data_IF_327473028444
#
_entry.id   IF_327473028444
#
_cell.length_a   1.000
_cell.length_b   1.000
_cell.length_c   1.000
_cell.angle_alpha   90.00
_cell.angle_beta   90.00
_cell.angle_gamma   90.00
#
_symmetry.space_group_name_H-M   'P 1'
#
loop_
_entity.id
_entity.type
_entity.pdbx_description
1 polymer ?
#
# COMPACT_ATOMS: atom_id res chain seq x y z
N UNK A 1 -22.42 6.37 -3.35
CA UNK A 1 -21.77 5.60 -4.61
C UNK A 1 -19.83 6.07 -3.33
N UNK A 2 -19.79 4.32 -2.68
CA UNK A 2 -18.89 4.91 -1.69
C UNK A 2 -17.88 4.77 -2.79
N UNK A 3 -16.52 5.79 -2.91
CA UNK A 3 -15.53 5.87 -3.68
C UNK A 3 -14.60 5.00 -3.06
N UNK A 4 -13.67 3.77 -3.41
CA UNK A 4 -12.85 2.78 -2.80
C UNK A 4 -11.62 3.59 -2.72
N UNK A 5 -10.99 3.37 -1.50
CA UNK A 5 -9.90 4.70 -0.87
C UNK A 5 -8.67 3.39 -1.16
N UNK A 6 -7.41 3.78 -1.32
CA UNK A 6 -5.93 3.40 -1.01
C UNK A 6 -5.24 4.33 -0.78
N UNK A 7 -4.34 3.86 0.32
CA UNK A 7 -2.99 4.83 1.26
C UNK A 7 -2.02 4.24 1.02
N UNK A 8 -1.13 5.29 0.33
CA UNK A 8 -0.34 5.03 0.04
C UNK A 8 1.00 5.69 0.79
N UNK A 9 1.74 4.86 1.49
CA UNK A 9 2.89 5.15 1.87
C UNK A 9 4.47 5.40 1.61
N UNK A 10 4.55 6.67 0.84
CA UNK A 10 5.82 6.54 0.41
C UNK A 10 6.77 8.03 0.39
N UNK A 11 7.72 8.02 0.49
CA UNK A 11 8.68 9.63 -0.33
C UNK A 11 9.05 9.81 -1.18
N UNK A 12 8.62 8.92 -2.58
CA UNK A 12 9.32 8.97 -3.93
C UNK A 12 7.97 9.38 -4.43
N UNK A 13 8.07 10.65 -5.11
CA UNK A 13 7.63 11.84 -5.25
C UNK A 13 7.17 10.85 -6.85
N UNK A 14 8.17 10.76 -7.24
CA UNK A 14 7.69 10.23 -8.99
C UNK A 14 7.01 9.39 -8.96
N UNK A 15 6.88 8.30 -8.25
CA UNK A 15 5.87 7.19 -8.04
C UNK A 15 5.20 7.61 -7.85
N UNK A 16 5.00 7.94 -6.29
CA UNK A 16 3.56 8.66 -6.07
C UNK A 16 2.57 9.82 -6.95
N UNK A 17 3.10 10.49 -8.22
CA UNK A 17 2.54 10.83 -9.07
C UNK A 17 2.11 9.85 -10.24
N UNK A 18 2.65 8.92 -10.57
CA UNK A 18 2.03 7.83 -11.79
C UNK A 18 1.22 7.20 -10.86
N UNK A 19 1.34 6.64 -9.72
CA UNK A 19 0.03 5.78 -9.22
C UNK A 19 -1.44 6.76 -8.95
N UNK A 20 -0.64 8.17 -8.17
CA UNK A 20 -2.14 9.28 -8.38
C UNK A 20 -2.90 9.20 -10.03
N UNK A 21 -1.98 9.09 -11.06
CA UNK A 21 -2.52 8.83 -11.89
C UNK A 21 -3.57 7.75 -12.61
N UNK A 22 -2.44 6.76 -12.33
CA UNK A 22 -3.50 5.75 -12.46
C UNK A 22 -4.93 5.48 -11.59
N UNK A 23 -4.55 5.58 -10.23
CA UNK A 23 -5.84 5.87 -9.48
C UNK A 23 -7.17 6.47 -9.80
N UNK A 24 -6.45 8.07 -10.63
CA UNK A 24 -8.01 8.84 -10.91
C UNK A 24 -8.47 7.97 -12.33
N UNK A 25 -7.73 7.46 -12.67
CA UNK A 25 -7.99 6.40 -14.35
C UNK A 25 -9.40 5.95 -13.94
N UNK A 26 -8.72 5.13 -13.07
CA UNK A 26 -10.04 4.18 -12.32
C UNK A 26 -11.03 4.55 -11.23
N UNK A 27 -11.20 6.00 -11.02
CA UNK A 27 -12.00 6.93 -9.91
C UNK A 27 -12.01 6.21 -8.51
N UNK A 28 -10.82 5.74 -8.49
CA UNK A 28 -10.15 5.20 -6.86
C UNK A 28 -9.47 6.68 -6.46
N UNK A 29 -9.74 6.59 -4.68
CA UNK A 29 -9.73 7.83 -4.07
C UNK A 29 -7.61 7.30 -3.69
N UNK A 30 -7.29 8.19 -4.11
CA UNK A 30 -6.04 7.52 -3.46
C UNK A 30 -5.29 9.00 -1.96
N UNK A 31 -4.94 8.34 -1.30
CA UNK A 31 -4.08 9.33 -0.20
C UNK A 31 -2.31 8.81 0.04
N UNK A 32 -1.58 9.95 -0.38
CA UNK A 32 -0.12 9.87 -0.25
C UNK A 32 0.24 10.14 1.24
N UNK A 33 0.78 9.28 1.87
CA UNK A 33 1.52 9.32 3.03
C UNK A 33 3.08 9.35 3.37
N UNK A 34 3.42 10.20 4.59
CA UNK A 34 4.98 10.11 4.24
C UNK A 34 5.17 9.39 5.51
N UNK A 35 4.84 8.91 6.40
CA UNK A 35 5.03 8.41 7.41
C UNK A 35 4.62 7.01 8.26
N UNK A 36 4.17 6.75 9.01
CA UNK A 36 3.38 5.56 9.22
C UNK A 36 2.17 5.66 9.94
N UNK A 37 2.55 6.63 10.98
CA UNK A 37 1.46 7.41 12.08
C UNK A 37 0.70 8.59 10.63
N UNK A 38 0.98 8.97 9.96
CA UNK A 38 0.04 9.88 8.99
C UNK A 38 -0.93 8.25 8.06
N UNK A 39 -0.44 6.97 7.79
CA UNK A 39 -0.51 6.31 7.41
C UNK A 39 -1.98 5.66 8.11
N UNK A 40 -1.56 5.29 9.62
CA UNK A 40 -2.58 4.31 10.12
C UNK A 40 -4.14 5.33 10.11
N UNK A 41 -3.42 7.22 10.19
CA UNK A 41 -4.76 8.22 10.74
C UNK A 41 -5.15 7.93 9.04
N UNK A 42 -4.83 7.89 8.00
CA UNK A 42 -5.46 7.96 7.00
C UNK A 42 -6.54 6.61 6.14
N UNK A 43 -6.17 5.17 6.96
CA UNK A 43 -7.01 4.14 6.86
C UNK A 43 -8.32 5.24 7.61
N UNK A 44 -9.61 4.14 6.53
CA UNK A 44 -10.75 4.58 7.17
C UNK A 44 -11.80 3.16 6.72
N UNK A 45 -12.52 2.71 6.81
CA UNK A 45 -13.52 2.19 6.75
C UNK A 45 -13.83 1.75 4.81
N UNK A 46 -13.66 3.04 4.49
CA UNK A 46 -13.35 2.53 2.93
C UNK A 46 -11.75 2.26 1.99
N UNK A 47 -11.27 1.99 3.18
CA UNK A 47 -9.54 1.58 2.46
C UNK A 47 -9.61 0.72 2.34
N UNK A 48 -9.19 0.04 1.37
CA UNK A 48 -9.08 -1.63 0.84
C UNK A 48 -7.84 -2.03 0.75
N UNK A 49 -6.88 -0.77 0.27
CA UNK A 49 -5.53 -1.48 0.07
C UNK A 49 -5.03 -0.14 0.67
N UNK A 50 -3.44 -0.59 1.76
CA UNK A 50 -2.33 -0.15 1.89
C UNK A 50 -1.18 -0.72 1.33
N UNK A 51 -0.51 0.53 0.50
CA UNK A 51 0.64 0.36 -0.18
C UNK A 51 1.87 0.84 0.41
N UNK A 52 2.39 -0.24 0.90
CA UNK A 52 4.13 0.20 1.25
C UNK A 52 5.26 0.71 1.25
N UNK A 53 5.99 1.23 0.96
CA UNK A 53 7.50 1.33 0.41
C UNK A 53 8.61 1.05 1.37
N UNK A 54 9.09 0.49 1.49
CA UNK A 54 10.52 -0.61 2.23
C UNK A 54 11.41 0.48 2.43
N UNK A 55 11.47 1.48 0.94
CA UNK A 55 12.75 2.30 0.91
C UNK A 55 12.75 3.85 2.30
N UNK A 56 11.59 3.34 2.75
CA UNK A 56 11.76 4.56 4.23
C UNK A 56 12.26 4.23 4.85
N UNK A 57 13.40 5.08 5.34
CA UNK A 57 13.97 4.87 6.39
C UNK A 57 13.18 5.15 8.18
N UNK A 58 13.80 4.22 8.86
CA UNK A 58 12.77 4.04 10.30
C UNK A 58 11.75 3.45 10.18
N UNK A 59 10.94 2.98 8.92
CA UNK A 59 9.74 2.25 8.77
C UNK A 59 9.60 1.08 9.52
N UNK A 60 8.99 1.10 10.67
CA UNK A 60 9.15 -0.62 11.37
C UNK A 60 7.76 -0.92 10.39
N UNK A 61 8.03 -2.06 9.62
CA UNK A 61 7.16 -2.52 9.18
C UNK A 61 6.22 -3.76 10.19
N UNK A 62 6.47 -4.20 11.17
CA UNK A 62 6.19 -5.08 11.67
C UNK A 62 4.99 -4.68 12.63
N UNK A 63 5.07 -3.47 13.12
CA UNK A 63 4.67 -2.45 14.16
C UNK A 63 3.47 -1.98 13.12
N UNK A 64 3.29 -1.54 11.81
CA UNK A 64 3.00 -0.94 11.11
C UNK A 64 1.51 -1.60 10.57
N UNK A 65 1.91 -2.89 9.90
CA UNK A 65 1.38 -3.77 9.76
C UNK A 65 0.13 -4.94 10.92
N UNK A 66 0.53 -4.63 12.37
CA UNK A 66 0.10 -5.16 13.64
C UNK A 66 -1.14 -4.13 13.53
N UNK A 67 -0.71 -2.64 14.02
CA UNK A 67 -1.96 -1.70 14.35
C UNK A 67 -2.83 -1.72 13.06
N UNK A 68 -2.46 -1.96 11.56
CA UNK A 68 -3.35 -1.50 10.41
C UNK A 68 -4.38 -2.45 10.68
N UNK A 69 -3.65 -4.01 10.97
CA UNK A 69 -4.82 -5.11 10.83
C UNK A 69 -5.64 -5.22 12.51
N UNK A 70 -5.28 -4.86 13.59
CA UNK A 70 -5.88 -4.42 14.85
C UNK A 70 -7.03 -3.83 14.23
N UNK A 71 -6.87 -2.40 13.80
CA UNK A 71 -7.95 -1.69 13.73
C UNK A 71 -8.59 -2.47 12.24
N UNK A 72 -8.56 -2.66 11.52
CA UNK A 72 -8.91 -2.88 10.19
C UNK A 72 -8.40 -4.48 9.57
N UNK A 73 -9.12 -5.21 9.72
CA UNK A 73 -8.83 -7.05 10.08
C UNK A 73 -8.49 -7.70 7.99
N UNK A 74 -9.80 -7.19 7.55
CA UNK A 74 -9.74 -7.23 6.11
C UNK A 74 -8.81 -6.26 5.15
N UNK A 75 -8.13 -5.39 5.81
CA UNK A 75 -7.16 -4.68 4.75
C UNK A 75 -6.58 -4.78 4.09
N UNK A 76 -6.27 -4.82 2.60
CA UNK A 76 -5.05 -5.26 2.05
C UNK A 76 -4.20 -4.55 2.43
N UNK A 77 -2.89 -5.37 2.38
CA UNK A 77 -1.26 -4.78 2.33
C UNK A 77 -0.42 -5.24 1.82
N UNK A 78 -0.03 -4.08 1.11
CA UNK A 78 1.07 -4.48 -0.14
C UNK A 78 2.23 -3.78 0.51
N UNK A 79 3.22 -4.30 0.46
CA UNK A 79 4.94 -3.89 0.45
C UNK A 79 5.38 -3.99 -0.64
N UNK A 80 6.45 -3.12 -0.88
CA UNK A 80 7.24 -3.30 -2.37
C UNK A 80 8.68 -2.60 -1.72
N UNK A 81 9.78 -3.42 -2.48
CA UNK A 81 11.13 -2.61 -2.02
C UNK A 81 12.27 -3.02 -3.00
N UNK A 82 13.24 -2.04 -3.11
CA UNK A 82 14.55 -2.86 -3.93
C UNK A 82 14.79 -4.33 -3.48
N UNK A 83 15.18 -5.47 -4.82
CA UNK A 83 15.60 -6.34 -4.60
C UNK A 83 16.84 -6.32 -3.31
N UNK A 84 17.38 -5.55 -3.84
CA UNK A 84 19.12 -5.47 -2.92
C UNK A 84 18.63 -5.08 -1.29
N UNK A 85 17.31 -5.18 -0.71
CA UNK A 85 17.07 -5.26 0.41
C UNK A 85 16.16 -6.13 1.09
N UNK A 86 16.45 -7.52 0.64
CA UNK A 86 15.95 -8.72 0.86
C UNK A 86 15.43 -9.32 1.95
N UNK A 87 16.30 -8.58 3.00
CA UNK A 87 15.55 -8.25 4.34
C UNK A 87 14.20 -7.68 5.58
N UNK A 88 14.11 -6.93 4.41
CA UNK A 88 13.00 -5.99 4.30
C UNK A 88 12.27 -6.47 3.74
N UNK A 89 12.43 -6.88 2.44
CA UNK A 89 11.33 -7.82 1.80
C UNK A 89 10.34 -8.76 2.66
N UNK A 90 11.42 -9.84 3.69
CA UNK A 90 10.94 -10.69 4.46
C UNK A 90 10.59 -10.42 5.43
N UNK A 91 11.22 -9.05 6.30
CA UNK A 91 10.01 -8.60 7.33
C UNK A 91 8.92 -8.39 6.66
N UNK A 92 8.34 -7.90 5.73
CA UNK A 92 7.22 -7.56 5.47
C UNK A 92 6.61 -8.46 5.26
N UNK A 93 7.11 -10.17 4.64
CA UNK A 93 6.14 -10.89 4.47
C UNK A 93 6.06 -11.77 6.10
N UNK A 94 6.95 -11.98 6.58
CA UNK A 94 6.69 -12.22 8.16
C UNK A 94 5.92 -11.24 9.12
N UNK A 95 5.61 -10.06 8.65
CA UNK A 95 4.65 -9.10 9.01
C UNK A 95 3.40 -9.66 8.60
N UNK A 96 2.88 -9.99 7.83
CA UNK A 96 1.95 -10.53 7.28
C UNK A 96 1.12 -9.47 6.40
N UNK A 97 2.46 -9.09 5.10
CA UNK A 97 1.45 -8.49 4.15
C UNK A 97 1.22 -9.43 3.31
N UNK A 98 -0.41 -8.99 2.80
CA UNK A 98 -0.86 -9.61 1.88
C UNK A 98 0.84 -10.17 0.21
N UNK A 99 0.88 -9.01 -0.11
CA UNK A 99 1.69 -8.82 -1.01
C UNK A 99 2.84 -8.37 -1.34
N UNK A 100 4.13 -9.45 -1.37
CA UNK A 100 5.69 -8.16 -1.09
C UNK A 100 6.18 -8.53 -2.68
N UNK A 101 6.42 -7.40 -3.25
CA UNK A 101 6.99 -6.78 -4.59
C UNK A 101 8.30 -6.44 -4.47
N UNK A 102 8.89 -6.00 -5.57
CA UNK A 102 9.91 -5.82 -6.25
C UNK A 102 9.61 -4.23 -6.47
N UNK A 103 10.28 -3.42 -6.29
CA UNK A 103 10.20 -2.05 -7.08
C UNK A 103 9.87 -2.07 -8.27
N UNK A 104 10.65 -2.92 -9.34
CA UNK A 104 10.31 -3.07 -10.48
C UNK A 104 9.38 -4.07 -11.11
N UNK A 105 8.81 -4.71 -9.83
CA UNK A 105 7.49 -5.47 -10.23
C UNK A 105 6.39 -4.38 -9.62
N UNK A 106 6.23 -3.92 -8.79
CA UNK A 106 5.42 -2.47 -8.47
C UNK A 106 5.24 -1.76 -9.87
N UNK A 107 5.70 -1.41 -10.07
CA UNK A 107 5.78 -0.40 -11.31
C UNK A 107 5.35 -1.01 -12.49
N UNK A 108 5.30 -2.74 -12.71
CA UNK A 108 4.82 -3.17 -14.16
C UNK A 108 3.33 -3.69 -13.38
N UNK A 109 3.04 -3.85 -12.08
CA UNK A 109 1.39 -4.60 -11.53
C UNK A 109 1.08 -3.13 -10.79
N UNK A 110 1.38 -1.97 -10.86
CA UNK A 110 0.56 -0.82 -10.29
C UNK A 110 -1.19 -0.80 -10.89
N UNK A 111 -0.85 -0.69 -12.14
CA UNK A 111 -2.47 -0.26 -12.65
C UNK A 111 -3.08 -1.51 -12.35
N UNK A 112 -2.75 -3.30 -12.21
CA UNK A 112 -3.39 -4.10 -11.95
C UNK A 112 -4.10 -4.23 -10.57
N UNK A 113 -2.86 -4.08 -9.76
CA UNK A 113 -3.10 -3.92 -8.39
C UNK A 113 -4.50 -2.51 -7.91
N UNK A 114 -4.54 -1.53 -9.17
CA UNK A 114 -4.97 -0.24 -8.77
C UNK A 114 -6.93 -0.86 -9.08
N UNK A 115 -6.60 -2.04 -10.29
CA UNK A 115 -7.76 -2.10 -10.65
C UNK A 115 -8.36 -3.65 -9.95
N UNK A 116 -7.44 -4.43 -8.82
CA UNK A 116 -8.51 -5.13 -8.44
C UNK A 116 -8.87 -4.77 -7.00
N UNK A 117 -7.98 -3.76 -6.38
CA UNK A 117 -8.58 -3.09 -5.60
C UNK A 117 -9.75 -2.11 -5.66
N UNK A 118 -10.13 -2.17 -6.94
CA UNK A 118 -11.64 -1.21 -7.25
C UNK A 118 -12.70 -2.49 -7.73
N UNK A 119 -12.29 -4.02 -8.03
CA UNK A 119 -13.17 -5.06 -8.03
C UNK A 119 -14.37 -4.92 -6.96
N UNK A 120 -15.92 -5.11 -6.27
CA UNK A 120 -16.04 -5.15 -5.21
C UNK A 120 -15.66 -6.78 -5.42
N UNK A 121 -15.76 -6.69 -3.80
CA UNK A 121 -15.22 -8.06 -3.74
C UNK A 121 -16.68 -8.66 -2.93
N UNK A 122 -16.67 -9.66 -4.33
CA UNK A 122 -18.13 -10.60 -4.77
C UNK A 122 -18.13 -11.74 -3.93
N UNK A 123 -18.32 -11.96 -2.55
CA UNK A 123 -18.63 -12.92 -1.73
C UNK A 123 -19.63 -12.65 -0.72
#
# INVERSE_FOLDING_TARGET
>A
MTTMQIVYLTADLLFASRIEQAARQQSVGLSIVRNAEAALAAIGEQTQLLMIDLTLSGLDIASLVADARDSYPTLQILAYGPHVQAARLEAAREAGCHQVLTRGQFDREATAIISAANRPTDS
#
